data_IF_014277552422
#
_entry.id   IF_014277552422
#
_cell.length_a   1.000
_cell.length_b   1.000
_cell.length_c   1.000
_cell.angle_alpha   90.00
_cell.angle_beta   90.00
_cell.angle_gamma   90.00
#
_symmetry.space_group_name_H-M   'P 1'
#
loop_
_entity.id
_entity.type
_entity.pdbx_description
1 polymer ?
#
# COMPACT_ATOMS: atom_id res chain seq x y z
N UNK A 1 13.46 6.20 12.53
CA UNK A 1 13.68 6.49 10.61
C UNK A 1 12.33 5.99 10.27
N UNK A 2 12.16 6.80 9.59
CA UNK A 2 10.16 6.72 8.90
C UNK A 2 10.53 5.45 8.09
N UNK A 3 9.69 4.98 7.85
CA UNK A 3 8.88 3.48 7.03
C UNK A 3 8.65 4.12 6.06
N UNK A 4 9.79 4.41 4.48
CA UNK A 4 8.69 4.26 3.44
C UNK A 4 8.47 3.16 2.75
N UNK A 5 7.20 3.80 2.31
CA UNK A 5 6.41 2.41 1.46
C UNK A 5 7.26 2.08 -0.27
N UNK A 6 8.39 2.85 -0.17
CA UNK A 6 8.80 2.69 -1.62
C UNK A 6 10.45 2.33 -1.37
N UNK A 7 11.22 1.55 -2.04
CA UNK A 7 12.58 1.64 -2.28
C UNK A 7 12.64 2.52 -2.95
N UNK A 8 12.57 3.26 -3.95
CA UNK A 8 13.12 4.38 -5.07
C UNK A 8 12.28 6.35 -4.39
N UNK A 9 13.42 6.74 -3.89
CA UNK A 9 13.83 7.99 -3.44
C UNK A 9 13.71 8.77 -4.69
N UNK A 10 13.00 10.16 -4.37
CA UNK A 10 13.84 11.01 -5.67
C UNK A 10 13.62 12.41 -4.70
N UNK A 11 14.63 13.47 -4.94
CA UNK A 11 14.20 14.59 -4.36
C UNK A 11 12.99 16.14 -4.72
N UNK A 12 12.83 17.16 -3.42
CA UNK A 12 11.65 18.12 -4.54
C UNK A 12 12.59 18.24 -5.43
N UNK A 13 13.82 18.49 -5.90
CA UNK A 13 14.41 19.07 -6.72
C UNK A 13 14.39 18.57 -8.13
N UNK A 14 14.32 16.80 -8.05
CA UNK A 14 14.19 16.11 -8.84
C UNK A 14 12.72 16.05 -9.37
N UNK A 15 12.09 16.32 -8.53
CA UNK A 15 10.29 16.57 -8.85
C UNK A 15 10.28 17.78 -9.57
N UNK A 16 10.55 18.71 -9.86
CA UNK A 16 10.56 19.58 -11.37
C UNK A 16 10.55 19.18 -11.92
N UNK A 17 11.30 17.99 -12.76
CA UNK A 17 11.32 17.27 -14.45
C UNK A 17 10.25 16.08 -13.98
N UNK A 18 9.22 15.95 -13.52
CA UNK A 18 8.26 14.86 -13.34
C UNK A 18 8.51 13.75 -14.38
N UNK A 19 8.77 14.06 -15.57
CA UNK A 19 8.78 12.74 -16.44
C UNK A 19 10.22 12.19 -16.74
N UNK A 20 11.49 12.62 -16.35
CA UNK A 20 12.65 11.56 -15.80
C UNK A 20 12.21 11.16 -14.57
N UNK A 21 11.51 11.56 -13.53
CA UNK A 21 11.23 11.04 -12.01
C UNK A 21 10.63 9.78 -12.51
N UNK A 22 9.35 9.54 -13.50
CA UNK A 22 8.89 8.56 -13.93
C UNK A 22 9.46 7.67 -14.45
N UNK A 23 10.37 7.98 -16.18
CA UNK A 23 10.87 6.96 -16.41
C UNK A 23 12.11 6.27 -15.72
N UNK A 24 12.50 7.14 -14.85
CA UNK A 24 13.70 6.69 -13.92
C UNK A 24 13.03 5.37 -12.97
N UNK A 25 11.92 5.70 -12.59
CA UNK A 25 10.78 4.61 -11.59
C UNK A 25 10.14 3.80 -12.29
N UNK A 26 10.20 3.21 -13.61
CA UNK A 26 9.73 2.14 -14.50
C UNK A 26 8.72 1.63 -13.68
N UNK A 27 7.64 2.42 -13.82
CA UNK A 27 6.25 1.66 -13.56
C UNK A 27 5.98 1.57 -11.74
N UNK A 28 7.04 2.03 -10.91
CA UNK A 28 7.16 2.06 -9.37
C UNK A 28 6.65 3.11 -8.28
N UNK A 29 6.00 3.33 -7.91
CA UNK A 29 6.07 4.55 -6.78
C UNK A 29 7.66 4.52 -6.68
N UNK A 30 7.63 6.23 -6.26
CA UNK A 30 8.75 6.89 -5.81
C UNK A 30 8.31 8.16 -4.46
N UNK A 31 9.08 7.66 -3.30
CA UNK A 31 9.07 8.75 -1.93
C UNK A 31 9.60 10.19 -2.47
N UNK A 32 9.28 10.84 -2.43
CA UNK A 32 9.73 12.36 -2.78
C UNK A 32 10.13 12.65 -1.25
N UNK A 33 11.34 13.63 -1.18
CA UNK A 33 11.96 13.33 -0.28
C UNK A 33 12.44 15.34 -0.24
N UNK A 34 12.39 15.64 1.15
CA UNK A 34 12.58 17.21 1.12
C UNK A 34 13.36 16.95 2.64
N UNK A 35 14.43 17.17 2.44
CA UNK A 35 15.95 17.33 3.89
C UNK A 35 15.50 16.28 4.46
N UNK A 36 15.26 15.47 3.76
CA UNK A 36 15.02 13.81 3.88
C UNK A 36 14.25 13.48 4.94
N UNK A 37 13.25 14.40 4.61
CA UNK A 37 11.84 13.55 4.42
C UNK A 37 10.66 13.38 3.90
N UNK A 38 10.14 12.53 4.21
CA UNK A 38 9.09 12.03 2.88
C UNK A 38 7.99 13.11 3.01
N UNK A 39 8.11 14.07 1.96
CA UNK A 39 6.78 14.57 1.56
C UNK A 39 5.72 14.28 0.75
N UNK A 40 6.12 13.37 0.31
CA UNK A 40 4.58 12.48 -0.29
C UNK A 40 5.32 11.28 -1.44
N UNK A 41 4.30 11.17 -2.49
CA UNK A 41 4.61 10.23 -2.98
C UNK A 41 3.52 10.02 -4.29
N UNK A 42 4.90 9.74 -5.51
CA UNK A 42 4.80 9.96 -6.98
C UNK A 42 4.70 8.33 -7.24
N UNK A 43 3.01 8.34 -7.98
CA UNK A 43 2.81 6.88 -8.39
C UNK A 43 2.57 6.77 -9.78
N UNK A 44 2.69 6.33 -10.70
CA UNK A 44 2.25 5.99 -11.92
C UNK A 44 0.82 5.62 -12.41
N UNK A 45 0.38 5.73 -13.23
CA UNK A 45 -1.33 5.74 -13.20
C UNK A 45 -1.70 3.93 -13.15
N UNK A 46 -0.06 3.31 -14.27
CA UNK A 46 -0.07 1.70 -14.23
C UNK A 46 -0.31 1.08 -13.15
N UNK A 47 0.45 2.06 -12.04
CA UNK A 47 0.50 1.25 -10.55
C UNK A 47 -0.59 1.68 -9.74
N UNK A 48 -0.94 2.39 -9.76
CA UNK A 48 -2.71 2.81 -9.29
C UNK A 48 -3.49 1.37 -10.02
N UNK A 49 -3.92 0.48 -9.70
CA UNK A 49 -4.88 -0.31 -9.99
C UNK A 49 -6.26 0.51 -9.69
N UNK A 50 -6.65 0.79 -10.22
CA UNK A 50 -8.34 1.24 -10.26
C UNK A 50 -8.64 0.00 -9.83
N UNK A 51 -8.96 -0.40 -8.84
CA UNK A 51 -9.89 -1.34 -7.80
C UNK A 51 -10.82 -0.77 -7.18
N UNK A 52 -12.21 -0.56 -7.98
CA UNK A 52 -13.26 -0.19 -7.52
C UNK A 52 -13.72 -1.16 -6.19
N UNK A 53 -12.66 -0.16 -4.84
CA UNK A 53 -13.10 -0.42 -3.40
C UNK A 53 -14.26 -1.02 -3.28
N UNK A 54 -14.92 -1.62 -3.31
CA UNK A 54 -16.58 -2.23 -2.85
C UNK A 54 -16.27 -2.31 -1.49
N UNK A 55 -16.89 -1.40 -0.75
CA UNK A 55 -17.11 -1.30 0.87
C UNK A 55 -18.03 -2.45 1.12
N UNK A 56 -17.56 -3.52 1.47
CA UNK A 56 -18.62 -4.46 2.08
C UNK A 56 -19.64 -4.08 2.79
N UNK A 57 -20.38 -4.68 2.74
CA UNK A 57 -21.61 -3.95 4.13
C UNK A 57 -21.19 -4.98 5.61
N UNK A 58 -21.99 -4.39 6.38
CA UNK A 58 -21.63 -5.42 7.72
C UNK A 58 -22.04 -6.93 7.12
N UNK A 59 -23.57 -7.20 6.14
CA UNK A 59 -23.57 -8.91 6.56
C UNK A 59 -22.81 -9.70 5.47
N UNK A 60 -22.01 -8.87 4.37
CA UNK A 60 -20.99 -9.82 3.58
C UNK A 60 -19.92 -10.00 4.63
N UNK A 61 -19.37 -9.06 5.45
CA UNK A 61 -18.20 -9.29 6.60
C UNK A 61 -18.62 -10.90 7.45
N UNK A 62 -20.15 -10.65 8.04
CA UNK A 62 -20.38 -11.59 9.15
C UNK A 62 -20.32 -12.68 8.30
N UNK A 63 -20.39 -12.98 7.12
CA UNK A 63 -20.67 -13.80 6.29
C UNK A 63 -19.55 -14.20 5.41
N UNK A 64 -18.52 -13.53 5.55
CA UNK A 64 -17.18 -14.14 5.37
C UNK A 64 -16.41 -14.65 6.02
N UNK A 65 -17.02 -13.93 7.67
CA UNK A 65 -16.21 -14.34 8.78
C UNK A 65 -16.81 -15.88 9.15
N UNK A 66 -18.29 -15.95 9.09
CA UNK A 66 -18.91 -17.35 9.40
C UNK A 66 -18.05 -18.31 9.19
N UNK A 67 -18.16 -18.46 7.18
CA UNK A 67 -17.48 -19.14 6.41
C UNK A 67 -15.87 -19.52 6.76
N UNK A 68 -14.98 -18.38 7.08
CA UNK A 68 -13.48 -18.88 7.19
C UNK A 68 -13.21 -19.21 8.40
N UNK A 69 -14.18 -18.66 9.75
CA UNK A 69 -13.66 -18.85 10.98
C UNK A 69 -13.67 -20.61 11.51
N UNK A 70 -14.63 -21.23 10.24
CA UNK A 70 -14.97 -22.45 10.42
C UNK A 70 -13.35 -23.75 10.44
N UNK A 71 -13.13 -23.21 9.04
CA UNK A 71 -11.70 -23.30 8.73
C UNK A 71 -10.27 -22.68 9.27
N UNK A 72 -10.36 -21.72 10.19
CA UNK A 72 -9.27 -21.39 10.90
C UNK A 72 -9.32 -21.54 12.36
N UNK A 73 -10.22 -21.98 12.56
CA UNK A 73 -10.54 -23.27 14.22
C UNK A 73 -9.52 -23.02 14.81
N UNK A 74 -8.77 -24.25 14.07
CA UNK A 74 -7.27 -24.25 14.88
C UNK A 74 -6.09 -24.04 15.05
N UNK A 75 -6.20 -22.17 14.42
CA UNK A 75 -5.64 -21.11 14.39
C UNK A 75 -5.92 -20.65 15.54
N UNK A 76 -7.24 -20.24 15.33
CA UNK A 76 -7.56 -19.63 16.76
C UNK A 76 -7.92 -20.26 17.98
N UNK A 77 -7.65 -21.39 18.24
CA UNK A 77 -7.70 -22.18 19.57
C UNK A 77 -6.29 -21.96 19.75
N UNK A 78 -4.98 -21.86 19.01
CA UNK A 78 -3.57 -21.69 19.40
C UNK A 78 -3.41 -20.74 19.89
N UNK A 79 -4.15 -19.45 19.18
CA UNK A 79 -3.90 -17.79 19.60
C UNK A 79 -4.67 -17.57 21.00
N UNK A 80 -5.71 -18.41 21.19
CA UNK A 80 -6.48 -18.14 22.73
C UNK A 80 -5.48 -18.99 23.90
N UNK A 81 -4.70 -19.88 23.43
CA UNK A 81 -3.66 -20.29 24.62
C UNK A 81 -2.52 -19.69 25.11
N UNK A 82 -2.48 -18.79 24.05
CA UNK A 82 -0.97 -17.99 24.45
C UNK A 82 -1.56 -16.51 25.05
#
# INVERSE_FOLDING_TARGET
MEHLLTNLTASLTELREPSKVLARAGNRPVAILNRNEAIGYFVPKSAVTSADIKVASTEEVNATLNTHLAEIGHVLDYLKDK
#
